data_IF_189422460668
#
_entry.id   IF_189422460668
#
_cell.length_a   1.000
_cell.length_b   1.000
_cell.length_c   1.000
_cell.angle_alpha   90.00
_cell.angle_beta   90.00
_cell.angle_gamma   90.00
#
_symmetry.space_group_name_H-M   'P 1'
#
loop_
_entity.id
_entity.type
_entity.pdbx_description
1 polymer ?
#
# COMPACT_ATOMS: atom_id res chain seq x y z
N UNK A 1 18.73 -13.95 1.81
CA UNK A 1 17.16 -13.90 1.54
C UNK A 1 16.75 -12.97 1.03
N UNK A 2 17.11 -12.34 0.14
CA UNK A 2 16.66 -11.14 -0.77
C UNK A 2 15.01 -11.55 -0.97
N UNK A 3 14.52 -10.17 0.04
CA UNK A 3 13.15 -10.08 0.08
C UNK A 3 12.93 -9.59 -1.32
N UNK A 4 11.69 -9.89 -1.61
CA UNK A 4 11.23 -9.30 -2.96
C UNK A 4 10.44 -7.83 -2.22
N UNK A 5 10.90 -6.99 -1.99
CA UNK A 5 10.72 -5.82 -1.41
C UNK A 5 10.43 -4.72 -2.57
N UNK A 6 10.96 -5.04 -4.08
CA UNK A 6 10.48 -4.32 -5.14
C UNK A 6 8.94 -4.22 -5.74
N UNK A 7 7.65 -5.44 -5.31
CA UNK A 7 6.55 -5.68 -5.49
C UNK A 7 5.72 -4.73 -4.56
N UNK A 8 5.32 -3.98 -5.09
CA UNK A 8 3.80 -3.99 -4.69
C UNK A 8 2.42 -4.99 -4.20
N UNK A 9 2.35 -5.21 -3.64
CA UNK A 9 1.50 -6.74 -2.84
C UNK A 9 0.01 -6.07 -2.84
N UNK A 10 -0.32 -5.28 -2.76
CA UNK A 10 -1.43 -3.65 -2.16
C UNK A 10 -1.78 -4.14 -3.89
N UNK A 11 -1.01 -4.11 -5.15
CA UNK A 11 -1.19 -3.85 -6.68
C UNK A 11 -1.51 -5.61 -7.30
N UNK A 12 -2.93 -5.80 -7.60
CA UNK A 12 -3.31 -6.75 -8.37
C UNK A 12 -2.21 -7.28 -9.48
N UNK A 13 -1.57 -5.85 -10.38
CA UNK A 13 -0.54 -6.28 -10.87
C UNK A 13 0.71 -6.24 -10.81
N UNK A 14 1.11 -6.82 -9.45
CA UNK A 14 1.95 -6.98 -8.76
C UNK A 14 3.39 -6.30 -9.19
N UNK A 15 3.10 -4.92 -9.58
CA UNK A 15 4.46 -3.77 -10.09
C UNK A 15 5.23 -3.68 -9.09
N UNK A 16 5.66 -2.90 -9.67
CA UNK A 16 7.25 -2.11 -8.62
C UNK A 16 7.20 -1.24 -7.34
N UNK A 17 7.26 -1.56 -6.49
CA UNK A 17 6.66 -0.66 -5.19
C UNK A 17 7.22 0.52 -5.08
N UNK A 18 7.11 1.20 -5.68
CA UNK A 18 7.64 2.83 -5.81
C UNK A 18 7.04 3.74 -4.71
N UNK A 19 7.44 4.70 -4.03
CA UNK A 19 6.52 5.53 -3.48
C UNK A 19 5.09 6.45 -4.33
N UNK A 20 5.93 6.60 -5.57
CA UNK A 20 4.52 7.09 -6.53
C UNK A 20 3.26 5.92 -6.73
N UNK A 21 4.03 4.64 -6.57
CA UNK A 21 2.77 3.80 -6.88
C UNK A 21 2.40 3.75 -5.76
N UNK A 22 3.17 3.35 -4.73
CA UNK A 22 2.14 2.75 -3.08
C UNK A 22 1.40 4.10 -3.31
N UNK A 23 1.17 5.45 -2.93
CA UNK A 23 0.12 6.40 -2.93
C UNK A 23 -0.47 6.89 -3.88
N UNK A 24 -0.22 6.79 -4.70
CA UNK A 24 -0.93 7.35 -6.30
C UNK A 24 -1.67 6.15 -7.44
N UNK A 25 -0.88 5.17 -7.66
CA UNK A 25 -0.92 4.80 -8.72
C UNK A 25 -1.53 3.06 -8.86
N UNK A 26 -1.04 2.63 -7.19
CA UNK A 26 -1.89 1.46 -6.70
C UNK A 26 -3.05 1.27 -6.68
N UNK A 27 -3.85 0.02 -7.18
CA UNK A 27 -5.29 -0.36 -7.48
C UNK A 27 -5.89 0.07 -6.20
N UNK A 28 -5.42 -0.37 -5.16
CA UNK A 28 -5.71 -0.61 -4.19
C UNK A 28 -5.85 1.15 -3.53
N UNK A 29 -4.97 1.91 -3.64
CA UNK A 29 -4.44 3.18 -3.24
C UNK A 29 -5.85 3.72 -3.83
N UNK A 30 -5.96 4.09 -5.25
CA UNK A 30 -6.84 4.66 -6.04
C UNK A 30 -8.36 3.84 -5.50
N UNK A 31 -8.50 2.73 -4.89
CA UNK A 31 -9.89 2.79 -4.75
C UNK A 31 -10.32 3.56 -3.16
N UNK A 32 -9.22 3.51 -2.20
CA UNK A 32 -9.21 4.56 -1.02
C UNK A 32 -9.49 6.31 -1.08
N UNK A 33 -8.67 6.44 -2.88
CA UNK A 33 -8.89 8.09 -2.35
C UNK A 33 -10.45 8.18 -3.20
N UNK A 34 -11.11 6.91 -3.92
CA UNK A 34 -12.04 7.20 -4.78
C UNK A 34 -13.37 6.76 -3.29
N UNK A 35 -13.03 6.56 -2.06
CA UNK A 35 -13.72 6.67 -1.15
C UNK A 35 -14.44 7.93 -0.79
N UNK A 36 -13.07 8.72 -0.63
CA UNK A 36 -13.44 10.63 -0.78
C UNK A 36 -13.88 11.21 -1.97
N UNK A 37 -14.34 10.74 -2.74
CA UNK A 37 -14.82 10.82 -4.43
C UNK A 37 -13.38 11.69 -5.11
N UNK A 38 -12.56 11.35 -4.86
CA UNK A 38 -11.22 12.01 -5.26
C UNK A 38 -10.94 10.84 -6.46
N UNK A 39 -10.41 11.02 -7.79
CA UNK A 39 -9.87 10.37 -8.98
C UNK A 39 -8.67 11.14 -9.63
N UNK A 40 -7.48 10.50 -9.66
CA UNK A 40 -6.36 11.03 -10.26
C UNK A 40 -5.51 10.31 -11.47
N UNK A 41 -5.22 11.20 -12.24
CA UNK A 41 -4.56 10.37 -13.77
C UNK A 41 -3.10 9.95 -13.02
N UNK A 42 -2.80 8.76 -14.16
CA UNK A 42 -1.37 7.97 -14.00
C UNK A 42 -0.30 8.84 -14.00
N UNK A 43 -0.19 9.93 -14.51
CA UNK A 43 0.83 10.57 -14.81
C UNK A 43 1.58 11.52 -13.89
N UNK A 44 0.34 11.79 -12.63
CA UNK A 44 -0.06 12.97 -11.19
C UNK A 44 1.45 12.42 -11.48
N UNK A 45 2.56 14.06 -10.60
CA UNK A 45 3.20 13.94 -9.21
C UNK A 45 2.99 14.39 -8.03
N UNK A 46 3.39 13.78 -7.29
CA UNK A 46 2.96 14.20 -5.43
C UNK A 46 2.63 15.08 -5.23
N UNK A 47 3.73 16.29 -5.49
CA UNK A 47 3.38 17.49 -5.65
C UNK A 47 1.83 18.26 -6.48
N UNK A 48 1.99 17.81 -7.49
CA UNK A 48 0.41 17.95 -8.35
C UNK A 48 -0.87 17.63 -7.68
N UNK A 49 -0.34 16.26 -6.97
CA UNK A 49 -1.87 15.65 -6.11
C UNK A 49 -2.14 16.25 -4.98
N UNK A 50 -1.34 16.84 -4.43
CA UNK A 50 -1.63 17.81 -3.17
C UNK A 50 -2.40 18.81 -3.55
N UNK A 51 -2.06 19.92 -4.41
CA UNK A 51 -2.98 20.85 -5.28
C UNK A 51 -4.27 20.47 -5.81
N UNK A 52 -4.46 18.96 -6.34
CA UNK A 52 -6.10 18.52 -6.59
C UNK A 52 -6.86 18.02 -5.51
N UNK A 53 -5.81 17.57 -4.55
CA UNK A 53 -6.36 17.56 -3.05
C UNK A 53 -6.91 18.53 -2.47
N UNK A 54 -6.36 19.61 -2.33
CA UNK A 54 -6.52 21.07 -2.06
C UNK A 54 -7.82 21.60 -2.94
N UNK A 55 -7.79 21.06 -3.74
CA UNK A 55 -9.23 22.01 -4.52
C UNK A 55 -10.00 21.24 -4.33
N UNK A 56 -10.20 19.48 -4.96
CA UNK A 56 -11.74 18.97 -4.25
C UNK A 56 -12.13 18.82 -2.92
N UNK A 57 -11.51 18.77 -2.22
CA UNK A 57 -11.47 18.61 -0.31
C UNK A 57 -11.91 19.91 -0.17
N UNK A 58 -11.82 20.98 -0.61
CA UNK A 58 -11.94 22.69 -0.21
C UNK A 58 -12.64 23.02 1.41
N UNK A 59 -11.39 22.12 2.31
CA UNK A 59 -11.73 22.17 3.75
C UNK A 59 -10.26 22.54 4.60
N UNK A 60 -10.65 23.52 4.96
CA UNK A 60 -9.22 24.05 5.87
C UNK A 60 -8.13 22.75 6.39
N UNK A 61 -8.72 21.78 6.67
CA UNK A 61 -8.05 20.69 7.30
C UNK A 61 -7.67 19.66 6.02
N UNK A 62 -7.38 19.90 5.26
CA UNK A 62 -7.23 18.61 3.80
C UNK A 62 -6.05 18.35 4.18
N UNK A 63 -4.53 19.04 4.67
CA UNK A 63 -3.38 18.16 5.07
C UNK A 63 -3.89 17.17 6.16
N UNK A 64 -4.55 16.96 6.71
CA UNK A 64 -4.80 16.11 7.81
C UNK A 64 -5.89 14.56 6.90
N UNK A 65 -6.65 14.92 6.18
CA UNK A 65 -6.86 14.23 5.33
C UNK A 65 -6.14 13.03 4.83
N UNK A 66 -4.94 13.92 4.05
CA UNK A 66 -4.38 13.06 3.29
C UNK A 66 -3.12 12.68 3.79
N UNK A 67 -3.05 13.29 4.69
CA UNK A 67 -1.80 12.64 5.64
C UNK A 67 -2.17 11.30 6.76
N UNK A 68 -3.59 11.35 7.11
CA UNK A 68 -4.34 9.68 8.13
C UNK A 68 -4.72 9.51 6.17
N UNK A 69 -5.10 9.67 5.34
CA UNK A 69 -5.20 8.16 4.53
C UNK A 69 -3.78 8.29 3.95
N UNK A 70 -3.22 8.74 3.56
CA UNK A 70 -1.54 7.99 3.21
C UNK A 70 -1.15 7.11 4.60
N UNK A 71 -1.26 7.59 5.73
CA UNK A 71 -0.79 6.79 6.88
C UNK A 71 -1.84 5.63 6.98
N UNK A 72 -3.18 5.30 6.75
CA UNK A 72 -3.81 4.30 6.43
C UNK A 72 -3.43 3.26 5.03
N UNK A 73 -3.13 3.48 4.47
CA UNK A 73 -2.82 3.18 3.26
C UNK A 73 -1.37 2.34 3.70
N UNK A 74 -0.25 3.44 3.88
CA UNK A 74 1.15 2.13 4.69
C UNK A 74 1.19 1.59 5.92
N UNK A 75 -0.06 1.34 6.98
CA UNK A 75 -0.28 0.42 7.86
C UNK A 75 -0.78 -0.80 7.25
N UNK A 76 -2.00 -0.75 6.04
CA UNK A 76 -2.20 -1.71 5.46
C UNK A 76 -1.21 -2.71 4.54
N UNK A 77 -0.21 -1.94 4.28
CA UNK A 77 1.04 -2.16 3.33
C UNK A 77 1.79 -3.01 4.40
N UNK A 78 2.16 -2.70 5.33
CA UNK A 78 2.89 -3.57 6.46
C UNK A 78 1.88 -4.65 7.41
N UNK A 79 0.95 -4.23 7.15
CA UNK A 79 -0.15 -5.41 7.96
C UNK A 79 -0.21 -6.13 7.13
N UNK A 80 0.02 -6.25 5.79
CA UNK A 80 0.12 -7.64 4.99
C UNK A 80 1.31 -8.18 4.66
N UNK A 81 2.62 -7.49 4.59
CA UNK A 81 3.94 -7.61 4.86
C UNK A 81 3.87 -8.88 6.04
N UNK A 82 3.66 -7.75 7.62
CA UNK A 82 3.56 -8.89 8.98
C UNK A 82 3.09 -10.43 8.62
N UNK A 83 1.67 -10.44 8.12
CA UNK A 83 0.91 -11.06 8.12
C UNK A 83 1.51 -12.07 7.04
N UNK A 84 1.69 -11.89 5.57
CA UNK A 84 2.96 -12.80 5.12
C UNK A 84 4.09 -13.65 5.94
N UNK A 85 4.61 -12.43 6.41
CA UNK A 85 5.69 -12.81 7.11
C UNK A 85 5.41 -13.88 7.97
N UNK A 86 4.52 -14.16 9.29
CA UNK A 86 3.83 -14.74 9.54
C UNK A 86 3.48 -15.77 9.64
N UNK A 87 2.93 -16.05 8.14
CA UNK A 87 2.60 -16.80 7.60
C UNK A 87 3.65 -17.86 6.96
N UNK A 88 4.36 -17.34 6.94
CA UNK A 88 5.94 -18.21 5.71
C UNK A 88 6.67 -18.74 7.15
N UNK A 89 6.79 -18.00 8.47
CA UNK A 89 7.49 -18.66 9.59
C UNK A 89 6.16 -19.75 9.66
N UNK A 90 5.28 -19.47 10.46
CA UNK A 90 4.05 -20.82 10.33
C UNK A 90 4.42 -22.09 9.60
N UNK A 91 4.75 -21.87 8.30
CA UNK A 91 4.79 -22.71 7.14
C UNK A 91 6.00 -22.98 7.28
N UNK A 92 6.79 -22.51 8.00
CA UNK A 92 8.72 -22.95 7.77
C UNK A 92 8.81 -24.44 9.76
N UNK A 93 7.84 -23.53 10.26
CA UNK A 93 7.67 -24.47 11.72
C UNK A 93 6.81 -25.68 11.54
N UNK A 94 5.73 -25.43 10.82
CA UNK A 94 5.40 -26.79 10.52
C UNK A 94 6.06 -27.51 9.62
N UNK A 95 6.43 -27.12 8.76
CA UNK A 95 7.65 -27.56 7.24
C UNK A 95 8.62 -28.58 8.47
N UNK A 96 9.00 -27.88 9.34
CA UNK A 96 9.95 -28.89 10.24
C UNK A 96 9.45 -29.87 11.24
N UNK A 97 8.32 -30.01 11.45
CA UNK A 97 7.77 -31.07 11.93
C UNK A 97 7.70 -32.08 11.24
N UNK A 98 7.58 -31.79 9.95
CA UNK A 98 7.06 -33.01 8.62
C UNK A 98 8.18 -34.02 8.10
N UNK A 99 9.37 -33.19 8.28
CA UNK A 99 10.51 -33.72 8.24
C UNK A 99 11.62 -34.35 8.88
N UNK A 100 11.02 -34.63 10.48
CA UNK A 100 11.43 -34.95 11.32
C UNK A 100 10.31 -36.75 11.83
N UNK A 101 11.01 -37.60 11.44
CA UNK A 101 10.33 -38.74 12.11
C UNK A 101 9.18 -39.22 11.41
N UNK A 102 9.32 -40.60 10.82
CA UNK A 102 10.50 -41.84 10.40
C UNK A 102 10.96 -41.78 9.33
#
# INVERSE_FOLDING_TARGET
MILNYYICELCILQKEETLKHLFLRCSFTRACWQTIGISFPNTLSPKRMVSILRRTLQVPFYMEIIITMSWCIWKQKNNWLFNVKTLQLQRRFQGRFYLGYP
#
